data_IF_688161456953
#
_entry.id   IF_688161456953
#
_cell.length_a   1.000
_cell.length_b   1.000
_cell.length_c   1.000
_cell.angle_alpha   90.00
_cell.angle_beta   90.00
_cell.angle_gamma   90.00
#
_symmetry.space_group_name_H-M   'P 1'
#
loop_
_entity.id
_entity.type
_entity.pdbx_description
1 polymer ?
#
# COMPACT_ATOMS: atom_id res chain seq x y z
N UNK A 1 16.38 33.70 19.62
CA UNK A 1 16.24 32.75 18.54
C UNK A 1 15.25 31.87 19.64
N UNK A 2 14.23 31.18 19.85
CA UNK A 2 13.63 30.36 20.58
C UNK A 2 13.68 28.93 19.93
N UNK A 3 14.17 28.09 19.46
CA UNK A 3 13.63 27.31 18.75
C UNK A 3 12.09 26.35 19.29
N UNK A 4 10.88 26.75 18.61
CA UNK A 4 9.56 26.26 18.72
C UNK A 4 9.80 24.74 18.83
N UNK A 5 10.62 24.07 19.86
CA UNK A 5 10.27 22.40 19.68
C UNK A 5 8.90 22.58 20.06
N UNK A 6 7.76 21.85 19.16
CA UNK A 6 6.85 21.49 18.90
C UNK A 6 6.94 19.77 20.04
N UNK A 7 6.65 20.00 21.47
CA UNK A 7 6.83 18.75 22.04
C UNK A 7 5.54 18.17 21.74
N UNK A 8 5.25 17.63 20.19
CA UNK A 8 4.16 16.69 19.27
C UNK A 8 4.32 15.20 20.28
N UNK A 9 3.23 15.07 20.89
CA UNK A 9 2.54 13.89 21.69
C UNK A 9 3.53 12.92 22.57
N UNK A 10 4.25 13.13 23.48
CA UNK A 10 4.73 12.34 24.52
C UNK A 10 3.34 12.28 25.39
N UNK A 11 2.39 11.38 25.43
CA UNK A 11 1.59 11.15 26.39
C UNK A 11 0.24 10.81 26.00
N UNK A 12 -0.40 10.39 24.56
CA UNK A 12 -1.45 9.91 24.43
C UNK A 12 -1.88 8.73 24.83
N UNK A 13 -2.22 8.40 25.91
CA UNK A 13 -2.35 7.14 26.52
C UNK A 13 -3.83 6.80 25.65
N UNK A 14 -3.03 5.43 24.54
CA UNK A 14 -4.82 4.80 24.39
C UNK A 14 -5.59 4.58 24.74
N UNK A 15 -6.80 5.17 24.37
CA UNK A 15 -8.08 4.60 24.90
C UNK A 15 -8.30 3.09 24.94
N UNK A 16 -8.74 2.55 26.38
CA UNK A 16 -9.25 1.15 26.09
C UNK A 16 -9.98 1.02 24.97
N UNK A 17 -9.79 0.29 24.42
CA UNK A 17 -10.29 -1.05 23.45
C UNK A 17 -10.38 -2.47 24.02
N UNK A 18 -10.89 -2.87 24.47
CA UNK A 18 -10.62 -4.44 24.51
C UNK A 18 -9.90 -5.09 24.00
N UNK A 19 -8.79 -5.22 23.38
CA UNK A 19 -7.96 -5.54 22.26
C UNK A 19 -6.33 -5.24 23.37
N UNK A 20 -6.22 -5.33 24.45
CA UNK A 20 -4.67 -4.85 25.18
C UNK A 20 -4.11 -3.50 25.50
N UNK A 21 -3.49 -3.17 26.43
CA UNK A 21 -2.78 -1.92 26.39
C UNK A 21 -1.68 -1.48 25.32
N UNK A 22 -1.97 -0.91 24.97
CA UNK A 22 -1.01 -0.76 23.47
C UNK A 22 0.81 -0.42 23.82
N UNK A 23 1.44 -1.37 23.66
CA UNK A 23 3.47 -1.32 24.17
C UNK A 23 3.19 0.40 24.15
N UNK A 24 4.34 0.57 25.85
CA UNK A 24 4.57 2.29 25.56
C UNK A 24 5.81 2.58 25.07
N UNK A 25 6.19 1.93 24.48
CA UNK A 25 7.39 1.97 23.77
C UNK A 25 7.20 1.96 22.28
N UNK A 26 6.04 1.98 21.62
CA UNK A 26 6.10 2.38 20.19
C UNK A 26 5.00 3.08 19.99
N UNK A 27 5.62 4.35 19.35
CA UNK A 27 4.82 5.57 18.85
C UNK A 27 4.22 5.41 17.67
N UNK A 28 2.99 5.92 17.13
CA UNK A 28 1.93 5.72 16.04
C UNK A 28 2.77 5.62 15.13
N UNK A 29 4.48 6.93 15.06
CA UNK A 29 5.14 6.84 13.54
C UNK A 29 5.74 5.96 13.49
N UNK A 30 6.42 5.14 14.24
CA UNK A 30 7.33 4.20 13.96
C UNK A 30 6.35 2.92 13.74
N UNK A 31 5.21 2.70 14.48
CA UNK A 31 4.34 1.54 13.73
C UNK A 31 3.83 2.06 12.45
N UNK A 32 3.91 2.97 11.64
CA UNK A 32 3.00 3.11 10.87
C UNK A 32 4.45 3.22 9.85
N UNK A 33 5.59 3.99 10.12
CA UNK A 33 6.87 3.35 9.15
C UNK A 33 7.35 1.85 8.81
N UNK A 34 6.76 0.79 9.88
CA UNK A 34 7.00 -0.32 10.27
C UNK A 34 6.16 -1.23 9.22
N UNK A 35 4.65 -0.58 9.51
CA UNK A 35 3.35 -1.36 8.30
C UNK A 35 4.23 -0.70 7.00
N UNK A 36 4.33 0.16 6.93
CA UNK A 36 4.75 0.48 5.60
C UNK A 36 6.09 -0.18 4.27
N UNK A 37 6.70 -0.03 5.55
CA UNK A 37 8.37 -0.92 4.99
C UNK A 37 7.66 -2.50 4.99
N UNK A 38 6.69 -3.33 5.77
CA UNK A 38 6.57 -4.05 5.66
C UNK A 38 6.07 -4.87 4.53
N UNK A 39 5.07 -3.88 4.39
CA UNK A 39 3.77 -3.32 3.18
C UNK A 39 4.94 -3.46 1.98
N UNK A 40 5.68 -2.75 1.39
CA UNK A 40 6.44 -2.48 0.39
C UNK A 40 7.51 -3.58 0.42
N UNK A 41 8.03 -4.00 1.08
CA UNK A 41 9.14 -4.58 1.28
C UNK A 41 8.87 -6.00 0.97
N UNK A 42 8.07 -6.84 1.60
CA UNK A 42 7.75 -7.19 1.36
C UNK A 42 7.03 -8.17 0.05
N UNK A 43 6.15 -7.18 -0.29
CA UNK A 43 5.45 -6.93 -2.08
C UNK A 43 6.68 -7.34 -3.19
N UNK A 44 7.54 -6.13 -2.64
CA UNK A 44 8.33 -6.27 -3.42
C UNK A 44 10.05 -8.20 -3.19
N UNK A 45 10.02 -7.97 -2.27
CA UNK A 45 10.35 -9.91 -1.88
C UNK A 45 9.96 -10.54 -2.51
N UNK A 46 8.65 -10.66 -2.61
CA UNK A 46 8.28 -12.29 -3.24
C UNK A 46 7.20 -12.01 -4.26
N UNK A 47 7.37 -10.80 -4.69
CA UNK A 47 6.94 -9.91 -6.85
C UNK A 47 8.59 -10.18 -7.33
N UNK A 48 9.49 -10.44 -6.69
CA UNK A 48 10.73 -10.27 -7.23
C UNK A 48 11.20 -11.88 -7.27
N UNK A 49 11.05 -12.88 -6.47
CA UNK A 49 11.07 -14.24 -6.14
C UNK A 49 9.90 -14.65 -7.53
N UNK A 50 8.94 -14.07 -8.19
CA UNK A 50 8.15 -14.29 -9.27
C UNK A 50 9.37 -14.24 -10.64
N UNK A 51 9.80 -12.95 -10.72
CA UNK A 51 10.63 -13.02 -11.32
C UNK A 51 11.76 -13.63 -11.47
N UNK A 52 12.37 -13.99 -10.45
CA UNK A 52 13.59 -15.10 -10.61
C UNK A 52 12.53 -16.46 -11.52
N UNK A 53 11.67 -17.02 -10.16
CA UNK A 53 11.23 -18.13 -10.82
C UNK A 53 10.71 -18.47 -12.41
N UNK A 54 10.61 -17.19 -13.09
CA UNK A 54 10.39 -16.87 -14.09
C UNK A 54 8.45 -16.91 -14.63
N UNK A 55 7.79 -16.26 -13.96
CA UNK A 55 6.27 -15.83 -14.12
C UNK A 55 6.26 -15.83 -15.73
N UNK A 56 5.25 -16.67 -16.63
CA UNK A 56 4.77 -16.28 -17.90
C UNK A 56 4.59 -15.03 -18.39
N UNK A 57 3.68 -14.68 -17.41
CA UNK A 57 2.54 -13.55 -17.49
C UNK A 57 3.55 -12.19 -17.92
N UNK A 58 4.53 -12.34 -17.47
CA UNK A 58 5.64 -10.97 -17.38
C UNK A 58 6.06 -11.10 -18.75
N UNK A 59 6.18 -12.33 -19.71
CA UNK A 59 6.90 -12.11 -20.88
C UNK A 59 6.33 -11.14 -21.93
N UNK A 60 5.00 -11.46 -21.90
CA UNK A 60 4.53 -10.02 -22.67
C UNK A 60 4.83 -8.67 -22.70
N UNK A 61 4.83 -8.22 -21.34
CA UNK A 61 5.75 -6.84 -20.99
C UNK A 61 6.48 -6.24 -21.76
N UNK A 62 7.64 -7.47 -21.83
CA UNK A 62 8.93 -7.00 -22.60
C UNK A 62 8.26 -6.87 -24.12
N UNK A 63 7.80 -6.90 -24.70
CA UNK A 63 7.30 -6.64 -25.68
C UNK A 63 7.01 -5.50 -26.34
N UNK A 64 6.14 -4.09 -25.38
CA UNK A 64 6.35 -3.04 -25.26
C UNK A 64 7.80 -2.26 -25.59
N UNK A 65 8.60 -2.98 -25.15
CA UNK A 65 10.32 -2.40 -25.64
C UNK A 65 10.52 -2.83 -26.52
N UNK A 66 9.78 -3.99 -27.26
CA UNK A 66 10.44 -4.44 -28.59
C UNK A 66 11.92 -5.56 -28.31
N UNK A 67 11.24 -6.11 -26.95
CA UNK A 67 12.15 -7.11 -26.61
C UNK A 67 11.64 -8.86 -26.85
N UNK A 68 12.94 -9.56 -27.40
CA UNK A 68 12.11 -10.85 -28.28
C UNK A 68 12.30 -11.83 -26.76
N UNK A 69 11.67 -12.67 -26.72
CA UNK A 69 10.94 -13.96 -25.64
C UNK A 69 12.47 -14.28 -24.91
N UNK A 70 12.71 -14.61 -25.54
CA UNK A 70 14.16 -15.42 -25.36
C UNK A 70 15.49 -13.80 -24.67
N UNK A 71 15.21 -13.06 -24.71
CA UNK A 71 16.03 -12.17 -23.76
C UNK A 71 14.92 -11.59 -22.86
N UNK A 72 14.03 -11.29 -22.59
CA UNK A 72 12.71 -11.40 -21.67
C UNK A 72 12.95 -12.22 -20.64
N UNK A 73 13.48 -13.73 -21.13
CA UNK A 73 12.87 -14.85 -20.23
C UNK A 73 14.78 -14.41 -19.04
N UNK A 74 15.57 -14.07 -19.58
CA UNK A 74 17.02 -13.47 -19.01
C UNK A 74 16.64 -12.05 -18.10
N UNK A 75 15.86 -11.11 -18.78
CA UNK A 75 15.80 -9.77 -18.31
C UNK A 75 14.56 -10.22 -16.90
N UNK A 76 13.47 -11.19 -17.15
CA UNK A 76 12.74 -11.01 -15.81
C UNK A 76 13.58 -11.62 -15.14
N UNK A 77 14.32 -12.31 -14.97
CA UNK A 77 14.99 -12.76 -13.82
C UNK A 77 15.92 -11.69 -13.08
N UNK A 78 16.62 -11.08 -14.18
CA UNK A 78 17.55 -9.99 -13.66
C UNK A 78 16.52 -9.11 -12.60
N UNK A 79 14.88 -8.41 -13.45
CA UNK A 79 14.23 -7.56 -12.77
C UNK A 79 13.73 -8.15 -11.38
N UNK A 80 13.94 -9.66 -11.27
CA UNK A 80 12.95 -10.48 -9.82
C UNK A 80 14.39 -10.27 -8.70
N UNK A 81 15.75 -10.67 -9.11
CA UNK A 81 16.92 -10.26 -7.96
C UNK A 81 16.92 -8.43 -8.04
N UNK A 82 17.00 -7.75 -8.69
CA UNK A 82 16.24 -6.27 -8.83
C UNK A 82 14.68 -5.61 -7.64
N UNK A 83 14.43 -6.41 -7.74
CA UNK A 83 12.94 -6.32 -7.26
C UNK A 83 13.56 -7.00 -5.59
N UNK A 84 13.96 -8.19 -5.32
CA UNK A 84 14.07 -8.46 -3.85
C UNK A 84 15.28 -7.75 -3.44
N UNK A 85 16.49 -7.21 -4.29
CA UNK A 85 17.07 -6.31 -3.84
C UNK A 85 16.59 -4.96 -2.66
N UNK A 86 15.66 -4.65 -3.54
CA UNK A 86 15.36 -3.07 -3.19
C UNK A 86 14.03 -3.50 -2.10
N UNK A 87 13.48 -5.08 -1.90
CA UNK A 87 12.57 -5.31 -1.10
C UNK A 87 13.75 -5.45 0.43
N UNK A 88 14.86 -5.96 0.23
CA UNK A 88 15.30 -6.38 1.27
C UNK A 88 15.95 -4.75 2.04
N UNK A 89 16.52 -3.75 1.22
CA UNK A 89 17.22 -2.71 1.18
C UNK A 89 15.79 -2.10 1.98
N UNK A 90 14.66 -1.58 1.53
CA UNK A 90 13.37 -1.15 2.30
C UNK A 90 13.00 -1.41 4.12
N UNK A 91 13.51 -3.31 4.30
CA UNK A 91 12.80 -3.85 4.92
C UNK A 91 13.93 -3.26 6.52
N UNK A 92 15.41 -3.49 5.94
CA UNK A 92 16.46 -3.33 6.63
C UNK A 92 17.05 -1.94 6.61
N UNK A 93 16.92 -0.86 5.66
CA UNK A 93 17.61 0.25 5.29
C UNK A 93 17.19 1.13 4.63
N UNK A 94 15.71 1.62 4.61
CA UNK A 94 14.71 2.41 4.16
C UNK A 94 15.50 3.67 3.87
N UNK A 95 15.73 3.62 2.61
CA UNK A 95 16.81 4.77 1.68
C UNK A 95 15.44 5.50 1.10
N UNK A 96 15.61 6.89 0.84
CA UNK A 96 14.55 7.27 0.11
C UNK A 96 14.71 7.22 -1.52
N UNK A 97 16.31 6.83 -1.71
CA UNK A 97 16.41 6.43 -2.94
C UNK A 97 15.54 5.23 -3.78
N UNK A 98 15.80 4.16 -2.54
CA UNK A 98 15.07 3.11 -2.81
C UNK A 98 13.83 3.46 -2.97
N UNK A 99 12.91 4.09 -1.75
CA UNK A 99 11.33 3.94 -1.70
C UNK A 99 11.06 5.36 -2.99
N UNK A 100 11.47 6.14 -3.62
CA UNK A 100 10.98 6.76 -4.75
C UNK A 100 11.29 5.84 -6.09
N UNK A 101 12.08 4.81 -6.16
CA UNK A 101 12.77 4.00 -7.35
C UNK A 101 11.59 2.87 -7.13
N UNK A 102 11.52 2.21 -6.53
CA UNK A 102 10.31 1.43 -5.99
C UNK A 102 8.69 1.90 -6.51
N UNK A 103 8.39 3.61 -5.92
CA UNK A 103 7.31 4.19 -6.57
C UNK A 103 7.26 4.00 -8.07
N UNK A 104 8.38 4.78 -8.93
CA UNK A 104 8.35 4.81 -9.49
C UNK A 104 8.15 3.47 -10.98
N UNK A 105 9.32 2.72 -10.13
CA UNK A 105 8.76 0.96 -10.90
C UNK A 105 7.67 0.34 -10.91
N UNK A 106 7.38 0.41 -9.37
CA UNK A 106 5.54 -0.12 -9.52
C UNK A 106 4.32 0.40 -10.38
N UNK A 107 4.88 2.23 -10.70
CA UNK A 107 3.21 2.26 -11.30
C UNK A 107 4.13 2.03 -12.97
N UNK A 108 5.42 2.13 -13.24
CA UNK A 108 5.66 1.53 -14.29
C UNK A 108 5.25 -0.11 -15.03
N UNK A 109 5.53 -0.88 -14.23
CA UNK A 109 5.37 -2.34 -14.56
C UNK A 109 3.66 -2.36 -14.12
N UNK A 110 3.16 -1.75 -13.29
CA UNK A 110 1.71 -1.83 -13.40
C UNK A 110 1.05 -1.35 -14.77
N UNK A 111 1.70 -0.20 -14.88
CA UNK A 111 1.50 0.40 -16.41
C UNK A 111 1.58 -0.23 -17.58
N UNK A 112 2.55 -1.15 -17.59
CA UNK A 112 3.07 -2.17 -18.85
C UNK A 112 1.82 -3.24 -19.41
N UNK A 113 0.27 -3.54 -18.09
CA UNK A 113 -0.78 -4.36 -18.38
C UNK A 113 -1.82 -3.21 -19.55
N UNK A 114 -1.77 -2.05 -19.63
CA UNK A 114 -2.70 -1.54 -20.75
C UNK A 114 -1.90 -1.38 -21.68
N UNK A 115 -0.31 -0.80 -21.52
CA UNK A 115 0.40 -0.52 -22.76
C UNK A 115 0.61 -1.88 -23.52
N UNK A 116 0.15 -3.18 -23.09
CA UNK A 116 0.39 -4.45 -23.90
C UNK A 116 -1.00 -5.11 -24.33
N UNK A 117 -2.30 -4.21 -24.17
CA UNK A 117 -3.26 -4.50 -24.78
C UNK A 117 -4.54 -4.99 -23.83
N UNK A 118 -3.35 -5.60 -21.94
CA UNK A 118 -5.05 -5.41 -21.13
C UNK A 118 -6.03 -4.19 -21.00
N UNK A 119 -6.91 -4.46 -20.55
CA UNK A 119 -7.80 -3.74 -19.78
C UNK A 119 -7.23 -2.80 -18.59
N UNK A 120 -7.45 -1.11 -18.52
CA UNK A 120 -6.97 0.14 -17.47
C UNK A 120 -7.37 -0.48 -16.24
N UNK A 121 -8.70 -1.15 -15.60
CA UNK A 121 -8.30 -1.54 -14.50
C UNK A 121 -7.93 -2.34 -13.92
N UNK A 122 -6.88 -3.46 -14.91
CA UNK A 122 -5.89 -4.39 -14.69
C UNK A 122 -4.35 -3.42 -14.02
N UNK A 123 -4.32 -1.68 -14.44
CA UNK A 123 -3.46 -1.19 -14.14
C UNK A 123 -3.78 -0.60 -12.09
N UNK A 124 -5.30 -0.24 -11.97
CA UNK A 124 -5.73 0.61 -11.01
C UNK A 124 -5.98 -1.04 -9.92
N UNK A 125 -5.82 -1.95 -10.61
CA UNK A 125 -5.77 -3.16 -9.15
C UNK A 125 -4.33 -3.74 -8.85
N UNK A 126 -3.26 -2.94 -9.55
CA UNK A 126 -1.77 -2.79 -8.84
C UNK A 126 -1.91 -1.79 -7.75
N UNK A 127 -3.08 -1.11 -7.30
CA UNK A 127 -3.02 0.00 -6.47
C UNK A 127 -2.55 -0.46 -4.67
N UNK A 128 -3.00 -1.67 -4.50
CA UNK A 128 -1.95 -2.28 -3.66
C UNK A 128 -0.11 -1.91 -4.00
N UNK A 129 0.09 -2.27 -4.93
CA UNK A 129 1.80 -2.06 -4.96
C UNK A 129 2.55 -1.11 -5.03
N UNK A 130 1.99 -0.03 -5.51
CA UNK A 130 2.48 1.63 -5.30
C UNK A 130 1.43 2.54 -4.78
N UNK A 131 0.33 2.02 -4.15
CA UNK A 131 -0.03 2.93 -3.15
C UNK A 131 0.54 3.05 -1.63
N UNK A 132 1.40 2.05 -1.41
CA UNK A 132 2.06 1.66 0.15
C UNK A 132 3.60 2.30 -0.34
N UNK A 133 4.07 2.58 -1.13
CA UNK A 133 5.49 3.17 -1.59
C UNK A 133 5.08 4.77 -2.13
N UNK A 134 3.91 4.71 -2.06
CA UNK A 134 3.84 6.71 -2.73
C UNK A 134 3.48 6.72 -0.49
N UNK A 135 2.73 5.89 0.16
CA UNK A 135 2.45 6.75 1.80
C UNK A 135 3.82 6.19 2.26
N UNK A 136 5.23 5.59 1.79
CA UNK A 136 6.30 5.86 2.56
C UNK A 136 7.27 6.44 2.15
N UNK A 137 6.67 7.10 1.05
CA UNK A 137 7.59 8.49 0.85
C UNK A 137 7.09 9.46 1.13
N UNK A 138 5.82 9.80 1.13
CA UNK A 138 4.89 10.60 1.96
C UNK A 138 5.42 10.94 3.04
N UNK A 139 5.66 9.62 3.51
CA UNK A 139 6.19 9.79 5.27
C UNK A 139 7.66 10.44 4.88
N UNK A 140 8.40 9.36 4.32
CA UNK A 140 9.99 10.36 4.24
C UNK A 140 10.50 11.39 3.66
N UNK A 141 9.19 11.81 3.01
CA UNK A 141 9.45 13.28 2.75
C UNK A 141 11.10 13.15 1.38
N UNK A 142 11.37 14.44 0.47
CA UNK A 142 11.85 15.08 -0.03
C UNK A 142 13.34 14.65 0.36
N UNK A 143 14.00 14.36 0.63
CA UNK A 143 15.70 14.77 0.68
C UNK A 143 16.55 16.16 0.38
N UNK A 144 17.52 16.82 1.24
CA UNK A 144 17.65 17.99 0.63
C UNK A 144 19.11 18.31 0.20
N UNK A 145 19.71 17.08 1.29
CA UNK A 145 20.99 16.59 0.49
C UNK A 145 21.23 15.43 -0.25
N UNK A 146 22.72 14.98 -0.73
CA UNK A 146 22.43 13.56 -1.41
C UNK A 146 22.77 12.43 0.17
N UNK A 147 23.03 12.73 1.21
CA UNK A 147 23.18 12.18 2.15
C UNK A 147 21.88 11.37 2.69
N UNK A 148 20.90 12.28 2.88
CA UNK A 148 19.48 12.17 2.90
C UNK A 148 18.43 11.32 2.33
N UNK A 149 19.63 11.15 1.12
CA UNK A 149 18.88 10.23 -0.12
C UNK A 149 19.61 8.64 0.50
N UNK A 150 20.93 9.03 0.63
CA UNK A 150 21.02 7.39 0.67
C UNK A 150 21.20 6.71 2.00
N UNK A 151 21.22 7.70 3.36
CA UNK A 151 21.06 7.07 4.72
C UNK A 151 19.74 6.60 5.09
N UNK A 152 19.65 5.94 5.61
CA UNK A 152 18.22 4.92 6.34
C UNK A 152 17.21 6.14 6.74
N UNK A 153 16.08 5.60 6.66
CA UNK A 153 15.38 6.37 7.55
C UNK A 153 14.84 6.54 8.83
N UNK A 154 14.91 7.24 9.90
CA UNK A 154 14.54 6.55 11.13
C UNK A 154 12.75 7.06 11.04
N UNK A 155 12.45 7.15 12.56
CA UNK A 155 11.12 7.45 12.73
C UNK A 155 11.19 8.22 13.32
N UNK A 156 10.35 9.39 13.07
CA UNK A 156 10.16 10.97 13.60
C UNK A 156 8.79 11.18 13.35
N UNK A 157 8.92 12.16 14.42
CA UNK A 157 7.38 12.63 14.46
C UNK A 157 6.29 13.04 13.55
N UNK A 158 5.66 12.52 13.06
CA UNK A 158 4.78 13.12 11.59
C UNK A 158 4.07 13.97 12.47
N UNK A 159 3.85 15.03 11.11
CA UNK A 159 2.93 16.53 11.07
C UNK A 159 1.16 15.85 10.56
N UNK A 160 0.56 16.49 11.37
CA UNK A 160 -1.01 16.49 11.23
C UNK A 160 -1.26 16.40 9.69
N UNK A 161 -0.66 17.48 8.77
CA UNK A 161 -0.87 17.22 6.98
C UNK A 161 0.20 16.03 6.65
N UNK A 162 1.28 15.39 7.66
CA UNK A 162 1.62 14.33 6.70
C UNK A 162 0.54 12.73 6.66
N UNK A 163 0.14 13.14 8.20
CA UNK A 163 -0.43 12.04 8.78
C UNK A 163 -1.85 11.51 7.12
N UNK A 164 -2.28 12.81 7.35
CA UNK A 164 -3.69 12.93 6.82
C UNK A 164 -3.19 12.57 5.26
N UNK A 165 -2.13 12.98 4.72
CA UNK A 165 -1.63 12.85 3.45
C UNK A 165 -1.72 11.40 3.22
N UNK A 166 -1.14 10.80 4.12
CA UNK A 166 -0.64 9.22 4.30
C UNK A 166 -2.05 8.47 4.20
N UNK A 167 -2.87 8.79 5.25
CA UNK A 167 -4.34 8.68 5.43
C UNK A 167 -5.18 8.47 3.96
N UNK A 168 -5.28 9.69 3.47
CA UNK A 168 -5.95 9.62 1.68
C UNK A 168 -5.25 9.10 0.82
N UNK A 169 -3.73 8.55 0.70
CA UNK A 169 -3.07 7.89 -0.39
C UNK A 169 -3.54 6.52 0.09
N UNK A 170 -3.57 6.10 1.67
CA UNK A 170 -3.67 4.36 1.72
C UNK A 170 -5.21 4.53 1.38
N UNK A 171 -5.88 4.66 2.02
CA UNK A 171 -7.95 5.09 1.76
C UNK A 171 -8.00 5.00 0.43
N UNK A 172 -7.00 5.79 -0.71
CA UNK A 172 -7.91 5.96 -2.07
C UNK A 172 -6.81 4.39 -2.75
N UNK A 173 -5.64 4.14 -2.37
CA UNK A 173 -5.26 2.92 -2.86
C UNK A 173 -6.12 1.11 -2.55
N UNK A 174 -7.02 1.38 -1.27
CA UNK A 174 -7.60 0.45 -0.72
C UNK A 174 -8.73 0.47 -1.74
N UNK A 175 -9.46 1.51 -1.93
CA UNK A 175 -10.76 1.44 -2.73
C UNK A 175 -10.59 1.39 -3.97
N UNK A 176 -9.26 2.02 -4.64
CA UNK A 176 -9.44 1.54 -6.30
C UNK A 176 -9.50 0.27 -6.52
N UNK A 177 -8.27 -0.52 -5.34
CA UNK A 177 -7.80 -1.53 -5.54
C UNK A 177 -9.43 -2.70 -5.10
N UNK A 178 -10.12 -2.35 -4.10
CA UNK A 178 -11.45 -3.04 -4.13
C UNK A 178 -12.28 -2.80 -5.36
N UNK A 179 -12.37 -1.58 -5.72
CA UNK A 179 -13.07 -1.64 -6.92
C UNK A 179 -13.11 -2.28 -8.53
N UNK A 180 -11.55 -2.60 -8.62
CA UNK A 180 -11.20 -2.93 -9.51
C UNK A 180 -10.74 -4.75 -9.60
N UNK A 181 -10.48 -5.46 -8.05
CA UNK A 181 -11.07 -6.33 -7.56
C UNK A 181 -12.47 -6.89 -8.13
N UNK A 182 -13.33 -5.91 -7.39
CA UNK A 182 -14.98 -6.38 -8.01
C UNK A 182 -15.56 -6.13 -9.07
N UNK A 183 -14.64 -5.49 -10.01
CA UNK A 183 -14.60 -5.24 -11.70
C UNK A 183 -14.33 -7.20 -12.46
N UNK A 184 -13.55 -7.94 -11.34
CA UNK A 184 -13.09 -9.38 -12.08
C UNK A 184 -14.06 -9.94 -11.88
N UNK A 185 -15.19 -9.72 -10.70
CA UNK A 185 -16.34 -10.15 -10.33
C UNK A 185 -17.48 -10.23 -11.18
N UNK A 186 -17.81 -8.82 -11.65
CA UNK A 186 -19.16 -8.11 -12.30
C UNK A 186 -18.92 -8.35 -13.59
N UNK A 187 -17.18 -8.28 -14.45
CA UNK A 187 -17.43 -8.30 -15.39
C UNK A 187 -17.09 -9.50 -16.36
N UNK A 188 -15.82 -9.58 -15.71
CA UNK A 188 -15.07 -10.82 -16.06
C UNK A 188 -15.38 -12.37 -15.67
N UNK A 189 -16.32 -12.79 -14.72
CA UNK A 189 -16.87 -13.53 -14.02
C UNK A 189 -15.49 -14.88 -13.80
N UNK A 190 -14.12 -14.06 -13.20
CA UNK A 190 -13.30 -15.03 -14.14
C UNK A 190 -13.35 -16.01 -13.03
N UNK A 191 -12.86 -17.31 -14.21
CA UNK A 191 -13.00 -18.90 -13.58
C UNK A 191 -11.65 -19.14 -12.78
N UNK A 192 -10.77 -18.80 -12.64
CA UNK A 192 -9.92 -18.79 -11.42
C UNK A 192 -10.23 -18.50 -10.21
N UNK A 193 -11.11 -17.58 -10.20
CA UNK A 193 -11.89 -16.71 -8.86
C UNK A 193 -12.74 -17.73 -8.65
N UNK A 194 -13.74 -18.41 -9.52
CA UNK A 194 -14.73 -19.56 -9.13
C UNK A 194 -14.53 -20.29 -8.75
N UNK A 195 -12.81 -21.02 -9.31
CA UNK A 195 -12.34 -22.30 -8.42
C UNK A 195 -11.35 -21.93 -7.13
N UNK A 196 -10.82 -21.17 -6.99
CA UNK A 196 -10.79 -20.51 -5.42
C UNK A 196 -11.72 -20.11 -4.35
N UNK A 197 -13.10 -19.89 -5.18
CA UNK A 197 -14.06 -20.01 -3.89
C UNK A 197 -14.80 -21.28 -3.83
N UNK A 198 -14.80 -22.80 -4.82
CA UNK A 198 -15.09 -23.36 -4.81
C UNK A 198 -13.99 -24.53 -4.23
N UNK A 199 -13.02 -24.20 -3.96
CA UNK A 199 -11.73 -24.73 -3.08
C UNK A 199 -12.25 -24.92 -1.54
N UNK A 200 -13.05 -23.74 -1.09
CA UNK A 200 -13.95 -23.76 0.11
C UNK A 200 -14.88 -24.04 0.59
N UNK A 201 -15.70 -24.58 -0.81
CA UNK A 201 -17.16 -24.71 -0.84
C UNK A 201 -17.87 -23.63 -1.34
N UNK A 202 -17.70 -22.66 -1.61
CA UNK A 202 -18.54 -21.82 -1.48
C UNK A 202 -18.72 -21.60 -3.57
N UNK A 203 -20.09 -21.39 -4.04
CA UNK A 203 -21.20 -20.91 -3.01
C UNK A 203 -21.43 -22.71 -2.40
N UNK A 204 -21.74 -23.25 -3.22
CA UNK A 204 -22.33 -24.75 -2.91
C UNK A 204 -23.57 -24.76 -3.78
N UNK A 205 -24.58 -25.44 -2.91
CA UNK A 205 -25.99 -25.35 -4.06
C UNK A 205 -27.13 -24.69 -4.11
N UNK A 206 -26.49 -23.62 -3.34
CA UNK A 206 -27.80 -22.60 -2.95
C UNK A 206 -27.23 -21.41 -4.01
N UNK A 207 -26.20 -21.06 -5.28
CA UNK A 207 -26.04 -20.36 -5.78
C UNK A 207 -25.07 -20.88 -6.93
N UNK A 208 -25.60 -20.13 -8.38
CA UNK A 208 -24.70 -20.85 -9.01
C UNK A 208 -23.11 -19.87 -9.05
N UNK A 209 -22.01 -20.59 -9.42
CA UNK A 209 -20.51 -19.87 -9.26
C UNK A 209 -20.39 -18.58 -9.57
N UNK A 210 -21.14 -18.01 -10.84
CA UNK A 210 -20.78 -17.06 -11.87
C UNK A 210 -21.45 -16.10 -10.90
N UNK A 211 -22.93 -16.18 -10.43
CA UNK A 211 -23.57 -15.09 -9.79
C UNK A 211 -22.92 -14.87 -8.70
N UNK A 212 -22.63 -16.17 -7.66
CA UNK A 212 -21.84 -15.71 -6.35
C UNK A 212 -20.94 -14.86 -6.66
N UNK A 213 -19.80 -14.77 -7.71
CA UNK A 213 -18.39 -14.35 -7.88
C UNK A 213 -19.03 -13.11 -8.17
N UNK A 214 -20.00 -13.01 -9.19
CA UNK A 214 -20.78 -11.23 -8.80
C UNK A 214 -21.07 -10.46 -8.17
N UNK A 215 -21.74 -11.23 -7.01
CA UNK A 215 -22.76 -10.15 -5.93
C UNK A 215 -21.02 -10.42 -4.79
N UNK A 216 -20.00 -10.86 -4.80
CA UNK A 216 -18.69 -10.57 -4.55
C UNK A 216 -18.20 -9.91 -5.11
N UNK A 217 -18.34 -9.37 -6.06
CA UNK A 217 -17.97 -8.13 -7.12
C UNK A 217 -18.30 -6.97 -6.73
N UNK A 218 -19.77 -6.91 -6.52
CA UNK A 218 -20.59 -5.60 -6.37
C UNK A 218 -20.18 -5.57 -4.62
N UNK A 219 -20.03 -6.49 -3.50
CA UNK A 219 -19.70 -6.49 -2.30
C UNK A 219 -18.30 -5.71 -1.84
N UNK A 220 -17.50 -5.93 -2.92
CA UNK A 220 -16.18 -5.47 -3.44
C UNK A 220 -16.31 -4.11 -3.65
N UNK A 221 -17.06 -3.53 -4.73
CA UNK A 221 -16.81 -2.16 -5.30
C UNK A 221 -17.87 -1.57 -4.10
N UNK A 222 -18.54 -1.98 -3.53
CA UNK A 222 -19.48 -1.31 -2.53
C UNK A 222 -18.46 -0.82 -1.01
N UNK A 223 -17.95 -1.53 -0.73
CA UNK A 223 -16.84 -1.43 0.34
C UNK A 223 -15.83 -0.60 -0.15
N UNK A 224 -14.85 -0.73 -1.80
CA UNK A 224 -14.19 0.13 -2.03
C UNK A 224 -14.87 1.72 -2.24
N UNK A 225 -16.06 1.82 -2.51
CA UNK A 225 -17.06 3.18 -2.64
C UNK A 225 -16.99 3.28 -0.92
N UNK A 226 -17.92 3.21 -0.42
CA UNK A 226 -17.36 3.19 1.24
C UNK A 226 -16.45 3.78 2.02
N UNK A 227 -15.38 3.15 1.62
CA UNK A 227 -14.49 3.86 2.09
C UNK A 227 -13.96 4.76 1.25
N UNK A 228 -14.02 5.02 0.07
CA UNK A 228 -13.39 6.18 -0.63
C UNK A 228 -14.23 7.36 -0.14
N UNK A 229 -15.81 6.86 0.64
CA UNK A 229 -16.45 8.28 0.83
C UNK A 229 -16.69 8.23 1.85
N UNK A 230 -16.76 7.56 2.96
CA UNK A 230 -16.75 7.91 4.53
C UNK A 230 -15.77 6.23 5.26
N UNK A 231 -14.52 6.80 5.29
CA UNK A 231 -13.67 5.43 5.90
C UNK A 231 -14.41 5.33 6.96
N UNK A 232 -15.05 3.82 7.20
CA UNK A 232 -15.45 3.37 8.61
C UNK A 232 -14.52 2.41 9.60
N UNK A 233 -14.36 2.56 10.98
CA UNK A 233 -13.03 1.79 11.09
C UNK A 233 -13.28 -0.24 11.18
N UNK A 234 -15.04 -0.27 11.23
CA UNK A 234 -15.24 -2.00 11.21
C UNK A 234 -14.97 -2.10 9.69
N UNK A 235 -15.16 -1.46 9.08
CA UNK A 235 -15.27 -1.85 7.53
C UNK A 235 -13.96 -1.85 7.15
N UNK A 236 -13.06 -1.09 7.45
CA UNK A 236 -11.55 -1.36 7.02
C UNK A 236 -11.45 -2.41 7.52
N UNK A 237 -11.26 -2.98 9.06
CA UNK A 237 -11.21 -4.21 10.03
C UNK A 237 -11.72 -5.24 9.04
N UNK A 238 -13.02 -5.61 8.16
CA UNK A 238 -13.31 -6.25 7.72
C UNK A 238 -12.66 -6.62 6.26
N UNK A 239 -12.28 -5.20 5.69
CA UNK A 239 -11.41 -5.52 4.36
C UNK A 239 -9.86 -6.23 4.73
N UNK A 240 -9.40 -5.75 5.81
CA UNK A 240 -8.42 -6.65 6.61
C UNK A 240 -8.33 -8.18 5.96
N UNK A 241 -9.66 -8.36 7.18
CA UNK A 241 -10.05 -10.01 7.27
C UNK A 241 -9.87 -10.48 5.72
N UNK A 242 -11.09 -9.77 4.76
CA UNK A 242 -11.33 -10.07 3.91
C UNK A 242 -10.33 -10.38 2.63
N UNK A 243 -9.66 -9.50 2.62
CA UNK A 243 -8.29 -9.38 1.67
C UNK A 243 -7.41 -10.89 2.33
N UNK A 244 -7.29 -10.86 3.25
CA UNK A 244 -5.96 -12.18 3.54
C UNK A 244 -7.02 -12.79 3.20
N UNK A 245 -8.18 -12.98 3.53
CA UNK A 245 -9.38 -14.62 2.66
C UNK A 245 -8.96 -14.67 1.46
N UNK A 246 -8.95 -13.94 0.96
CA UNK A 246 -9.39 -13.81 -1.00
C UNK A 246 -7.68 -14.68 -0.64
N UNK A 247 -6.68 -13.94 -0.21
CA UNK A 247 -5.36 -13.68 -0.42
C UNK A 247 -4.83 -15.26 -0.32
N UNK A 248 -5.73 -16.09 0.62
CA UNK A 248 -4.84 -17.12 1.14
C UNK A 248 -5.96 -18.61 0.35
N UNK A 249 -7.26 -17.71 -0.21
CA UNK A 249 -7.65 -18.85 -1.40
C UNK A 249 -6.68 -19.33 -2.48
N UNK A 250 -5.48 -18.63 -3.00
CA UNK A 250 -4.35 -19.06 -3.89
C UNK A 250 -3.54 -20.25 -3.32
N UNK A 251 -2.89 -20.65 -2.24
CA UNK A 251 -2.80 -21.44 -1.50
C UNK A 251 -3.42 -22.91 -0.91
N UNK A 252 -4.93 -22.47 -0.44
CA UNK A 252 -6.09 -23.77 -0.27
C UNK A 252 -6.51 -23.93 -1.31
N UNK A 253 -6.58 -23.50 -2.70
CA UNK A 253 -7.17 -24.10 -3.83
C UNK A 253 -6.09 -25.09 -4.32
N UNK A 254 -4.85 -24.80 -4.45
CA UNK A 254 -4.12 -25.80 -4.97
C UNK A 254 -3.75 -25.48 -6.60
N UNK A 255 -4.84 -24.47 -7.25
CA UNK A 255 -5.32 -24.35 -8.39
C UNK A 255 -3.65 -23.54 -9.29
N UNK A 256 -2.76 -24.01 -9.98
CA UNK A 256 -2.08 -23.26 -10.68
C UNK A 256 -2.56 -22.48 -11.37
N UNK A 257 -1.85 -21.20 -11.67
CA UNK A 257 -2.43 -19.92 -12.23
C UNK A 257 -1.49 -20.09 -14.04
N UNK A 258 -0.65 -20.80 -13.87
CA UNK A 258 0.54 -21.06 -14.51
C UNK A 258 1.06 -22.48 -13.68
N UNK A 259 2.27 -22.83 -15.38
CA UNK A 259 3.05 -24.27 -14.93
C UNK A 259 4.03 -24.37 -13.64
N UNK A 260 3.84 -23.53 -12.37
CA UNK A 260 4.55 -23.52 -11.63
C UNK A 260 4.13 -24.29 -10.30
N UNK A 261 5.03 -24.82 -9.71
CA UNK A 261 4.43 -25.98 -8.37
C UNK A 261 3.90 -25.51 -7.11
N UNK A 262 2.87 -26.33 -6.85
CA UNK A 262 2.15 -26.00 -5.64
C UNK A 262 2.59 -24.90 -4.63
N UNK A 263 4.14 -25.21 -4.35
CA UNK A 263 4.90 -24.75 -3.20
C UNK A 263 5.21 -22.85 -3.51
N UNK A 264 4.72 -22.34 -4.80
CA UNK A 264 4.84 -21.45 -5.30
C UNK A 264 3.74 -20.54 -4.88
N UNK A 265 2.32 -21.44 -4.42
CA UNK A 265 1.05 -20.47 -4.47
C UNK A 265 0.95 -19.55 -2.97
N UNK A 266 1.78 -20.06 -2.21
CA UNK A 266 2.11 -18.81 -1.10
C UNK A 266 2.51 -17.86 -1.08
N UNK A 267 3.24 -17.64 -2.25
CA UNK A 267 4.15 -16.13 -2.91
C UNK A 267 3.19 -15.36 -3.50
N UNK A 268 1.71 -15.79 -3.98
CA UNK A 268 0.92 -15.08 -4.65
C UNK A 268 0.45 -14.54 -3.29
N UNK A 269 -0.07 -14.63 -2.56
CA UNK A 269 -0.70 -14.72 -0.87
C UNK A 269 0.92 -13.76 -0.57
N UNK A 270 1.78 -13.31 -0.73
CA UNK A 270 2.87 -12.92 -0.41
C UNK A 270 3.12 -12.13 -1.25
N UNK A 271 2.75 -11.82 -2.31
CA UNK A 271 3.67 -10.59 -3.05
C UNK A 271 2.47 -9.16 -3.46
N UNK A 272 1.10 -9.80 -2.99
CA UNK A 272 -0.15 -9.29 -2.33
C UNK A 272 0.45 -8.48 -1.35
N UNK A 273 1.44 -8.24 -0.30
CA UNK A 273 1.44 -7.92 1.29
C UNK A 273 0.87 -6.03 1.32
N UNK A 274 0.97 -5.92 0.14
CA UNK A 274 0.42 -4.28 0.08
C UNK A 274 -0.99 -4.20 0.49
N UNK A 275 -1.71 -4.82 0.06
CA UNK A 275 -2.97 -5.09 -0.27
C UNK A 275 -3.71 -5.31 1.03
N UNK A 276 -2.58 -6.02 2.21
CA UNK A 276 -3.36 -6.19 3.81
C UNK A 276 -2.91 -5.24 4.33
N UNK A 277 -1.76 -4.90 4.81
CA UNK A 277 -0.56 -3.67 5.37
C UNK A 277 -1.16 -2.54 5.14
N UNK A 278 -1.58 -1.93 4.17
CA UNK A 278 -2.56 -0.74 3.60
C UNK A 278 -3.54 -0.42 4.67
N UNK A 279 -4.83 -1.05 3.88
CA UNK A 279 -5.71 -1.23 5.55
C UNK A 279 -5.21 -1.22 6.86
N UNK A 280 -4.21 -2.17 7.37
CA UNK A 280 -4.05 -2.17 8.61
C UNK A 280 -3.06 -0.70 8.82
N UNK A 281 -2.40 -0.02 8.43
CA UNK A 281 -2.14 1.40 8.10
C UNK A 281 -3.05 2.20 8.31
N UNK A 282 -4.14 2.38 7.62
CA UNK A 282 -5.04 3.06 7.46
C UNK A 282 -5.77 2.64 8.96
N UNK A 283 -6.04 2.23 9.07
CA UNK A 283 -7.16 1.56 10.65
C UNK A 283 -6.19 2.13 11.66
N UNK A 284 -4.95 1.87 11.77
CA UNK A 284 -3.83 2.24 13.21
C UNK A 284 -4.20 4.02 12.89
N UNK A 285 -3.98 4.89 11.36
CA UNK A 285 -4.35 6.42 11.91
C UNK A 285 -5.76 6.93 11.80
N UNK A 286 -6.77 5.50 11.42
CA UNK A 286 -8.04 6.10 12.14
C UNK A 286 -8.12 6.07 13.86
N UNK A 287 -7.85 5.27 14.12
CA UNK A 287 -7.63 5.09 15.89
C UNK A 287 -6.65 5.98 16.61
N UNK A 288 -5.74 6.36 16.21
CA UNK A 288 -4.55 6.78 17.01
C UNK A 288 -4.10 7.89 15.79
N UNK A 289 -4.62 8.46 14.95
CA UNK A 289 -3.68 9.98 14.67
C UNK A 289 -5.01 10.85 15.18
N UNK A 290 -4.48 11.84 15.35
CA UNK A 290 -5.01 12.74 15.61
C UNK A 290 -6.40 12.82 14.44
N UNK A 291 -7.80 13.97 15.15
CA UNK A 291 -9.12 13.74 14.81
C UNK A 291 -8.79 15.40 14.25
N UNK A 292 -8.81 15.86 12.60
CA UNK A 292 -8.72 16.73 11.97
C UNK A 292 -9.44 17.89 12.47
N UNK A 293 -10.84 17.70 13.38
CA UNK A 293 -11.12 18.83 13.95
C UNK A 293 -10.22 19.90 15.12
N UNK A 294 -9.84 18.37 16.13
CA UNK A 294 -8.83 19.21 16.97
C UNK A 294 -7.73 19.77 16.49
N UNK A 295 -7.09 19.39 15.25
CA UNK A 295 -6.01 19.70 14.78
C UNK A 295 -6.12 21.24 14.19
N UNK A 296 -7.32 21.87 13.57
CA UNK A 296 -7.97 22.70 13.31
C UNK A 296 -7.57 24.27 15.07
N UNK A 297 -8.77 23.46 15.46
CA UNK A 297 -8.59 24.16 16.89
C UNK A 297 -7.66 24.30 17.43
N UNK A 298 -6.69 23.81 17.72
CA UNK A 298 -5.39 23.75 18.14
C UNK A 298 -4.56 25.39 17.11
N UNK A 299 -4.89 24.92 16.07
CA UNK A 299 -4.21 26.16 15.38
C UNK A 299 -4.67 27.44 14.97
N UNK A 300 -5.94 27.26 15.33
CA UNK A 300 -6.73 28.44 15.58
C UNK A 300 -6.06 29.36 16.67
N UNK A 301 -6.29 28.38 17.81
CA UNK A 301 -5.56 29.00 19.33
C UNK A 301 -4.06 29.51 19.86
N UNK A 302 -3.12 28.92 18.43
CA UNK A 302 -1.92 30.10 18.18
C UNK A 302 -1.80 31.48 18.67
N UNK A 303 -1.05 31.98 19.64
CA UNK A 303 -0.87 33.38 19.63
C UNK A 303 -0.63 33.99 18.15
N UNK A 304 -0.65 35.01 17.62
CA UNK A 304 -0.18 35.47 16.36
C UNK A 304 1.37 35.32 16.67
N UNK A 305 1.99 34.86 15.63
CA UNK A 305 3.78 35.04 15.91
C UNK A 305 3.50 36.54 16.68
N UNK A 306 4.62 36.82 17.14
CA UNK A 306 5.58 38.18 17.55
C UNK A 306 5.44 38.74 16.46
N UNK A 307 4.99 40.08 15.97
CA UNK A 307 5.10 40.59 14.09
C UNK A 307 6.50 41.13 14.22
N UNK A 308 6.90 40.67 12.98
CA UNK A 308 9.02 41.00 12.67
C UNK A 308 8.53 42.51 13.05
N UNK A 309 9.75 43.27 13.40
CA UNK A 309 9.77 44.60 13.90
C UNK A 309 9.58 45.34 12.12
N UNK A 310 8.89 46.63 12.51
CA UNK A 310 8.87 47.36 10.72
C UNK A 310 10.29 47.57 10.58
N UNK A 311 11.00 47.36 9.36
CA UNK A 311 11.99 48.07 9.13
C UNK A 311 12.03 49.40 9.25
N UNK A 312 13.35 49.32 10.11
CA UNK A 312 13.56 50.77 10.40
C UNK A 312 13.95 51.79 9.15
N UNK A 313 13.01 52.72 9.56
CA UNK A 313 13.00 53.96 8.33
C UNK A 313 14.76 54.54 8.33
N UNK A 314 15.20 54.46 7.25
CA UNK A 314 16.25 54.92 7.11
C UNK A 314 16.42 56.76 7.10
N UNK A 315 17.29 57.13 8.21
CA UNK A 315 17.22 57.99 8.16
C UNK A 315 18.13 59.18 6.78
N UNK A 316 17.31 59.92 6.37
CA UNK A 316 17.70 60.78 5.13
C UNK A 316 19.00 61.43 5.92
N UNK A 317 20.26 61.57 5.87
CA UNK A 317 21.58 62.57 6.10
C UNK A 317 22.09 63.04 4.51
#
# INVERSE_FOLDING_TARGET
>A
MSSGTYRLLRGVKAPRLVLGEWPKDITLDTAILWVLKIAVGLNMLFHGAWGVVGKEDWIPFFAFAAIGAESAEVLQRLVGVMDITLGLIVLFMPTRWAILWILIWTVWTASLRPLTGSAWWYFFERSGNYGPPLALFLYAGWGKTVKDWLMPIRAFTLTVNKIEAIKWVLRWSIAVQLITHGLYGVVEAKPLLIGHFAAVGLPGSWMDPETFLMTVGWIEIGMGALILLKPVRAAVALIIVWEVFVGLLYPISGLPVTEHPQAYLIFRTLERFGDYAGPFGLLLLMIYGPKWKEAKGKAADRPAAPGLPAPAAAASD
#
